data_IF_649337048241
#
_entry.id   IF_649337048241
#
_cell.length_a   1.000
_cell.length_b   1.000
_cell.length_c   1.000
_cell.angle_alpha   90.00
_cell.angle_beta   90.00
_cell.angle_gamma   90.00
#
_symmetry.space_group_name_H-M   'P 1'
#
loop_
_entity.id
_entity.type
_entity.pdbx_description
1 polymer ?
#
# COMPACT_ATOMS: atom_id res chain seq x y z
N UNK A 1 -9.50 13.78 -10.66
CA UNK A 1 -10.65 13.28 -11.27
C UNK A 1 -10.37 11.70 -11.71
N UNK A 2 -11.31 10.50 -10.97
CA UNK A 2 -10.83 9.40 -11.59
C UNK A 2 -11.54 8.76 -12.37
N UNK A 3 -10.18 8.32 -13.30
CA UNK A 3 -10.41 8.29 -14.88
C UNK A 3 -11.39 7.08 -14.93
N UNK A 4 -11.24 6.17 -14.17
CA UNK A 4 -11.98 4.63 -14.08
C UNK A 4 -13.15 5.05 -13.70
N UNK A 5 -13.78 6.14 -12.69
CA UNK A 5 -14.86 6.51 -12.65
C UNK A 5 -15.99 7.26 -13.29
N UNK A 6 -14.74 8.28 -14.67
CA UNK A 6 -15.70 8.38 -15.91
C UNK A 6 -15.76 7.53 -16.85
N UNK A 7 -14.67 6.12 -17.11
CA UNK A 7 -15.25 5.00 -18.14
C UNK A 7 -16.64 4.56 -17.39
N UNK A 8 -16.58 4.28 -16.00
CA UNK A 8 -17.84 3.71 -15.33
C UNK A 8 -19.36 4.57 -16.35
N UNK A 9 -18.98 5.80 -16.10
CA UNK A 9 -20.32 6.66 -15.99
C UNK A 9 -20.56 6.70 -17.93
N UNK A 10 -19.11 6.69 -18.49
CA UNK A 10 -20.22 6.31 -20.15
C UNK A 10 -20.59 4.77 -20.52
N UNK A 11 -19.81 4.08 -19.59
CA UNK A 11 -20.44 2.46 -20.00
C UNK A 11 -22.01 2.68 -19.29
N UNK A 12 -22.27 3.35 -18.61
CA UNK A 12 -23.63 3.26 -18.10
C UNK A 12 -24.61 4.15 -18.47
N UNK A 13 -23.99 5.06 -19.32
CA UNK A 13 -25.04 6.13 -19.59
C UNK A 13 -25.35 5.28 -21.24
N UNK A 14 -23.64 4.61 -21.87
CA UNK A 14 -23.94 3.98 -23.27
C UNK A 14 -24.93 2.74 -23.21
N UNK A 15 -25.33 2.27 -22.34
CA UNK A 15 -26.02 0.81 -21.98
C UNK A 15 -27.45 1.52 -22.21
N UNK A 16 -27.88 2.25 -21.39
CA UNK A 16 -29.17 2.80 -21.17
C UNK A 16 -29.74 3.33 -22.93
N UNK A 17 -28.61 4.04 -23.73
CA UNK A 17 -29.31 4.28 -24.40
C UNK A 17 -28.73 3.41 -25.92
N UNK A 18 -28.29 2.31 -25.02
CA UNK A 18 -28.52 1.25 -26.34
C UNK A 18 -29.37 0.51 -26.01
N UNK A 19 -30.23 0.45 -25.03
CA UNK A 19 -31.31 -0.55 -24.72
C UNK A 19 -32.58 0.14 -25.22
N UNK A 20 -32.36 1.35 -24.72
CA UNK A 20 -34.08 2.41 -25.34
C UNK A 20 -33.87 2.72 -27.09
N UNK A 21 -32.30 2.43 -27.46
CA UNK A 21 -32.78 2.83 -29.00
C UNK A 21 -32.20 1.53 -30.11
N UNK A 22 -32.57 0.50 -29.56
CA UNK A 22 -32.16 -0.59 -29.97
C UNK A 22 -32.63 -0.84 -31.25
N UNK A 23 -34.03 -0.14 -31.43
CA UNK A 23 -34.81 -0.56 -32.99
C UNK A 23 -34.37 0.87 -34.09
N UNK A 24 -33.10 1.37 -33.31
CA UNK A 24 -32.61 2.60 -34.48
C UNK A 24 -31.12 2.27 -34.34
N UNK A 25 -30.96 1.97 -35.88
CA UNK A 25 -29.29 1.20 -36.19
C UNK A 25 -28.41 2.60 -35.84
N UNK A 26 -29.01 3.85 -36.59
CA UNK A 26 -28.43 5.20 -36.63
C UNK A 26 -27.52 5.46 -34.87
N UNK A 27 -28.47 5.59 -34.17
CA UNK A 27 -28.28 5.58 -32.74
C UNK A 27 -27.47 4.79 -32.00
N UNK A 28 -27.91 3.29 -32.49
CA UNK A 28 -27.20 2.29 -31.49
C UNK A 28 -26.12 1.94 -31.92
N UNK A 29 -25.61 1.77 -32.96
CA UNK A 29 -23.99 1.73 -33.46
C UNK A 29 -23.26 2.69 -32.50
N UNK A 30 -23.24 4.33 -32.47
CA UNK A 30 -22.71 4.85 -32.00
C UNK A 30 -22.81 5.00 -30.11
N UNK A 31 -23.95 4.22 -29.95
CA UNK A 31 -24.31 4.22 -28.21
C UNK A 31 -23.43 2.86 -27.73
N UNK A 32 -23.13 1.97 -28.98
CA UNK A 32 -22.02 1.12 -28.56
C UNK A 32 -20.87 0.87 -28.57
N UNK A 33 -20.44 1.86 -29.85
CA UNK A 33 -19.03 2.58 -29.97
C UNK A 33 -18.85 3.43 -28.56
N UNK A 34 -19.61 4.30 -27.96
CA UNK A 34 -19.34 4.88 -26.71
C UNK A 34 -19.13 4.04 -25.44
N UNK A 35 -20.04 2.91 -25.58
CA UNK A 35 -19.80 1.67 -24.45
C UNK A 35 -18.59 0.94 -24.32
N UNK A 36 -17.96 0.84 -25.44
CA UNK A 36 -17.07 0.39 -25.94
C UNK A 36 -15.62 1.07 -25.34
N UNK A 37 -15.92 1.88 -25.86
CA UNK A 37 -14.62 3.32 -25.21
C UNK A 37 -14.60 3.82 -23.85
N UNK A 38 -16.06 3.41 -22.77
CA UNK A 38 -16.07 3.66 -21.90
C UNK A 38 -15.58 2.40 -21.12
N UNK A 39 -15.53 1.26 -21.58
CA UNK A 39 -14.71 0.16 -21.03
C UNK A 39 -13.36 0.01 -21.48
N UNK A 40 -12.65 0.35 -22.21
CA UNK A 40 -11.65 0.76 -22.96
C UNK A 40 -10.75 1.65 -21.55
N UNK A 41 -11.51 2.87 -21.48
CA UNK A 41 -11.33 4.13 -20.66
C UNK A 41 -10.69 3.32 -19.32
N UNK A 42 -11.64 2.52 -18.53
CA UNK A 42 -11.85 1.77 -17.14
C UNK A 42 -10.94 0.85 -17.18
N UNK A 43 -10.64 0.00 -18.15
CA UNK A 43 -9.22 -0.98 -17.93
C UNK A 43 -7.97 -0.25 -17.94
N UNK A 44 -7.71 1.01 -18.86
CA UNK A 44 -6.35 1.64 -18.79
C UNK A 44 -6.26 1.77 -17.49
N UNK A 45 -7.66 2.81 -16.94
CA UNK A 45 -7.29 3.14 -15.52
C UNK A 45 -6.98 2.17 -14.71
N UNK A 46 -7.76 0.81 -14.95
CA UNK A 46 -7.16 -0.24 -13.97
C UNK A 46 -5.59 -0.65 -13.85
N UNK A 47 -5.44 -0.80 -15.27
CA UNK A 47 -3.61 -1.11 -15.64
C UNK A 47 -2.78 -0.19 -14.59
N UNK A 48 -3.40 0.80 -15.24
CA UNK A 48 -2.22 2.30 -14.69
C UNK A 48 -2.43 2.27 -13.04
N UNK A 49 -3.24 1.91 -12.25
CA UNK A 49 -3.01 1.96 -10.81
C UNK A 49 -2.42 0.62 -10.35
N UNK A 50 -2.36 -0.44 -11.28
CA UNK A 50 -1.90 -2.02 -10.88
C UNK A 50 -0.49 -1.60 -10.74
N UNK A 51 -0.24 -0.62 -11.86
CA UNK A 51 1.14 -0.46 -12.43
C UNK A 51 1.82 0.46 -11.14
N UNK A 52 0.81 1.35 -10.82
CA UNK A 52 1.70 2.28 -9.89
C UNK A 52 1.91 1.56 -8.62
N UNK A 53 0.92 0.72 -8.42
CA UNK A 53 1.05 -0.04 -7.10
C UNK A 53 2.44 -1.32 -7.08
N UNK A 54 2.77 -1.97 -8.48
CA UNK A 54 3.63 -2.77 -8.93
C UNK A 54 4.84 -1.42 -8.24
N UNK A 55 5.75 -0.63 -9.36
CA UNK A 55 6.46 0.07 -8.69
C UNK A 55 6.87 0.59 -6.90
N UNK A 56 5.32 1.02 -6.22
CA UNK A 56 6.38 1.15 -4.70
C UNK A 56 6.25 -0.32 -4.22
N UNK A 57 5.63 -1.51 -4.37
CA UNK A 57 5.80 -2.88 -4.34
C UNK A 57 7.25 -3.27 -4.63
N UNK A 58 7.69 -3.22 -5.73
CA UNK A 58 9.31 -3.18 -6.22
C UNK A 58 10.63 -2.74 -5.66
N UNK A 59 9.62 -1.14 -5.27
CA UNK A 59 10.96 -0.44 -4.32
C UNK A 59 10.63 -0.63 -2.74
N UNK A 60 9.48 -1.39 -2.13
CA UNK A 60 9.22 -2.07 -1.00
C UNK A 60 10.45 -2.75 -1.06
N UNK A 61 10.56 -4.14 -2.03
CA UNK A 61 11.28 -5.68 -2.05
C UNK A 61 12.84 -4.71 -1.80
N UNK A 62 12.98 -4.06 -2.41
CA UNK A 62 14.52 -2.99 -2.20
C UNK A 62 14.96 -2.36 -0.85
N UNK A 63 14.10 -1.53 -0.44
CA UNK A 63 14.20 -0.87 0.84
C UNK A 63 14.10 -2.38 1.45
N UNK A 64 13.48 -3.27 1.79
CA UNK A 64 13.32 -4.39 2.44
C UNK A 64 14.94 -4.84 2.99
N UNK A 65 15.91 -5.08 1.99
CA UNK A 65 17.13 -5.42 2.28
C UNK A 65 18.00 -4.40 2.38
N UNK A 66 17.57 -3.16 2.02
CA UNK A 66 18.75 -2.22 2.11
C UNK A 66 18.21 -1.22 3.26
N UNK A 67 17.30 -1.36 3.90
CA UNK A 67 16.92 -0.20 5.45
C UNK A 67 16.31 -0.83 6.33
N UNK A 68 15.89 -1.70 6.00
CA UNK A 68 14.69 -2.21 6.94
C UNK A 68 15.65 -3.80 7.55
N UNK A 69 16.20 -4.19 6.96
CA UNK A 69 16.87 -4.91 7.31
C UNK A 69 17.74 -5.13 8.36
N UNK A 70 18.74 -4.16 7.57
CA UNK A 70 19.73 -3.18 8.76
C UNK A 70 19.20 -2.61 10.21
N UNK A 71 17.76 -2.13 9.91
CA UNK A 71 17.45 -1.61 10.84
C UNK A 71 16.89 -2.53 11.98
N UNK A 72 16.37 -3.64 11.59
CA UNK A 72 15.72 -4.80 12.27
C UNK A 72 17.05 -5.12 13.05
N UNK A 73 18.46 -5.26 12.33
CA UNK A 73 19.43 -5.93 13.08
C UNK A 73 19.97 -5.09 14.03
N UNK A 74 20.11 -3.96 13.82
CA UNK A 74 20.84 -2.95 14.83
C UNK A 74 19.94 -3.03 15.76
N UNK A 75 18.25 -3.00 15.92
CA UNK A 75 17.68 -2.74 16.93
C UNK A 75 17.48 -4.25 17.51
N UNK A 76 17.33 -5.38 16.97
CA UNK A 76 17.59 -6.51 17.50
C UNK A 76 18.75 -6.58 19.01
N UNK A 77 20.08 -6.27 17.74
CA UNK A 77 21.42 -6.29 18.64
C UNK A 77 20.94 -5.11 20.09
N UNK A 78 20.30 -4.02 20.18
CA UNK A 78 20.58 -3.55 20.88
C UNK A 78 19.41 -3.45 22.14
N UNK A 79 18.52 -4.68 21.53
CA UNK A 79 17.40 -5.42 22.78
C UNK A 79 18.31 -6.25 23.35
N UNK A 80 19.19 -6.77 22.90
CA UNK A 80 19.94 -8.08 23.54
C UNK A 80 21.09 -7.34 24.80
N UNK A 81 21.48 -5.92 24.07
CA UNK A 81 22.70 -5.48 25.09
C UNK A 81 21.80 -4.90 25.94
N UNK A 82 20.19 -4.22 26.13
CA UNK A 82 19.82 -4.06 26.96
C UNK A 82 19.00 -5.32 28.19
N UNK A 83 19.18 -6.15 27.60
CA UNK A 83 18.66 -7.47 28.08
C UNK A 83 19.87 -7.73 28.88
N UNK A 84 21.24 -7.82 28.52
CA UNK A 84 22.13 -7.75 29.74
C UNK A 84 22.61 -6.69 30.71
N UNK A 85 22.59 -5.56 30.40
CA UNK A 85 22.36 -4.54 31.24
C UNK A 85 21.35 -3.93 32.44
N UNK A 86 20.34 -4.18 32.00
CA UNK A 86 18.76 -3.84 32.30
C UNK A 86 18.14 -5.21 33.13
N UNK A 87 17.56 -4.38 34.76
CA UNK A 87 16.54 -5.76 34.99
C UNK A 87 15.50 -5.07 35.15
N UNK A 88 14.36 -6.09 34.84
CA UNK A 88 12.36 -5.64 35.93
C UNK A 88 12.58 -4.19 35.55
N UNK A 89 11.55 -3.22 35.66
CA UNK A 89 11.19 -2.44 35.04
C UNK A 89 11.94 -1.45 34.51
N UNK A 90 13.06 -1.38 34.25
CA UNK A 90 14.18 -0.51 33.88
C UNK A 90 14.45 -0.63 31.96
N UNK A 91 14.28 -2.18 32.25
CA UNK A 91 14.11 -3.21 31.11
C UNK A 91 12.85 -2.48 29.99
N UNK A 92 11.77 -2.69 30.84
CA UNK A 92 11.00 -2.41 30.31
C UNK A 92 10.22 -0.90 29.30
N UNK A 93 10.88 -0.10 30.31
CA UNK A 93 11.16 1.49 29.78
C UNK A 93 12.18 1.22 28.32
N UNK A 94 13.25 1.04 28.68
CA UNK A 94 14.62 0.75 27.31
C UNK A 94 13.33 0.17 26.30
N UNK A 95 13.10 -1.23 26.86
CA UNK A 95 12.25 -1.66 25.02
C UNK A 95 11.40 -0.41 24.85
N UNK A 96 10.50 -0.13 25.19
CA UNK A 96 9.28 0.89 25.15
C UNK A 96 10.21 1.88 24.70
N UNK A 97 11.32 2.57 24.78
CA UNK A 97 12.21 3.47 24.12
C UNK A 97 12.74 2.97 22.73
N UNK A 98 13.49 1.32 22.72
CA UNK A 98 13.37 1.25 21.77
C UNK A 98 12.60 1.28 20.49
N UNK A 99 11.23 0.76 20.59
CA UNK A 99 9.92 0.64 20.08
C UNK A 99 9.83 2.13 18.82
N UNK A 100 9.91 2.92 19.86
CA UNK A 100 9.73 4.19 19.53
C UNK A 100 10.29 5.22 18.72
N UNK A 101 11.65 4.58 19.15
CA UNK A 101 13.17 4.98 18.05
C UNK A 101 13.00 4.21 16.48
N UNK A 102 12.58 2.68 16.47
CA UNK A 102 12.62 2.06 15.58
C UNK A 102 10.95 2.86 14.84
N UNK A 103 10.17 2.75 15.28
CA UNK A 103 8.99 3.38 14.32
C UNK A 103 9.43 5.08 13.86
N UNK A 104 10.05 5.71 14.50
CA UNK A 104 10.72 6.93 14.01
C UNK A 104 12.00 6.69 12.96
N UNK A 105 12.56 6.08 13.23
CA UNK A 105 13.83 5.31 12.01
C UNK A 105 13.46 5.35 11.07
N UNK A 106 12.20 4.25 10.85
CA UNK A 106 11.28 3.58 9.90
C UNK A 106 10.34 4.57 8.98
N UNK A 107 10.10 5.41 9.77
CA UNK A 107 9.04 6.90 9.19
C UNK A 107 9.96 7.57 8.51
N UNK A 108 11.17 8.15 8.86
CA UNK A 108 12.08 9.03 8.09
C UNK A 108 12.82 8.19 6.94
N UNK A 109 13.25 6.79 7.14
CA UNK A 109 13.96 6.20 5.70
C UNK A 109 12.54 5.86 4.70
N UNK A 110 11.33 5.57 4.95
CA UNK A 110 10.57 4.88 4.10
C UNK A 110 9.24 5.59 4.10
N UNK A 111 9.00 7.39 4.18
CA UNK A 111 8.07 7.99 4.37
C UNK A 111 6.67 7.35 3.89
N UNK A 112 7.04 6.92 2.40
CA UNK A 112 5.92 6.26 1.35
C UNK A 112 5.14 5.17 2.62
N UNK A 113 5.31 4.69 3.74
CA UNK A 113 4.91 3.76 4.29
C UNK A 113 3.51 4.31 4.89
N UNK A 114 2.61 3.94 5.31
CA UNK A 114 1.37 4.79 5.84
C UNK A 114 1.45 4.24 7.73
N UNK A 115 1.43 5.12 8.52
CA UNK A 115 1.79 4.95 9.70
C UNK A 115 1.26 3.60 10.32
N UNK A 116 0.15 3.13 10.08
CA UNK A 116 -0.67 1.64 10.40
C UNK A 116 0.10 0.68 9.74
N UNK A 117 0.70 0.68 9.09
CA UNK A 117 1.75 -0.39 8.31
C UNK A 117 3.40 -0.38 9.23
N UNK A 118 3.53 0.61 9.10
CA UNK A 118 5.12 1.22 10.32
C UNK A 118 4.77 0.31 11.29
N UNK A 119 3.78 0.72 12.19
CA UNK A 119 3.43 0.12 13.61
C UNK A 119 3.25 -1.40 13.72
N UNK A 120 2.84 -2.15 12.55
CA UNK A 120 2.82 -3.40 12.28
C UNK A 120 4.01 -4.24 12.17
N UNK A 121 5.25 -3.43 11.63
CA UNK A 121 6.31 -3.99 11.73
C UNK A 121 6.88 -3.60 12.83
N UNK A 122 6.56 -2.82 13.60
CA UNK A 122 7.19 -2.76 15.58
C UNK A 122 7.04 -3.51 16.31
N UNK A 123 5.54 -3.88 15.82
CA UNK A 123 4.76 -4.97 16.81
C UNK A 123 5.15 -6.04 16.25
N UNK A 124 5.38 -6.42 15.11
CA UNK A 124 6.33 -8.02 14.41
C UNK A 124 7.43 -7.90 15.19
N UNK A 125 8.27 -7.10 15.37
CA UNK A 125 9.60 -7.23 15.81
C UNK A 125 9.55 -7.28 16.97
N UNK A 126 9.08 -6.01 17.98
CA UNK A 126 8.36 -6.57 19.32
C UNK A 126 8.15 -7.92 19.86
N UNK A 127 7.24 -8.95 18.90
CA UNK A 127 7.07 -9.98 19.69
C UNK A 127 7.73 -11.08 19.05
N UNK A 128 8.52 -10.84 17.99
CA UNK A 128 9.56 -11.64 18.32
C UNK A 128 11.14 -11.65 18.35
N UNK A 129 11.23 -10.52 19.43
CA UNK A 129 12.36 -10.19 20.21
C UNK A 129 11.43 -11.10 21.50
N UNK A 130 10.37 -10.59 22.02
CA UNK A 130 9.73 -11.73 23.24
C UNK A 130 9.89 -13.17 23.23
N UNK A 131 10.17 -13.76 21.78
CA UNK A 131 10.73 -15.42 21.78
C UNK A 131 11.83 -15.40 21.75
N UNK A 132 12.75 -14.91 21.64
CA UNK A 132 14.49 -14.93 21.94
C UNK A 132 14.68 -14.64 23.21
#
# INVERSE_FOLDING_TARGET
MDIRKIGIVLILVGIVVTVVFIDNQQIFVPALTVTMLGFFITIVGFVNEIRKRKIINDRLDEDIGTILQPLITKYSNLNKQYRNEFEGDEYVEKRLQLNKDLEREITENLPYLESREIKKIVIAFSKEQDKM
#
